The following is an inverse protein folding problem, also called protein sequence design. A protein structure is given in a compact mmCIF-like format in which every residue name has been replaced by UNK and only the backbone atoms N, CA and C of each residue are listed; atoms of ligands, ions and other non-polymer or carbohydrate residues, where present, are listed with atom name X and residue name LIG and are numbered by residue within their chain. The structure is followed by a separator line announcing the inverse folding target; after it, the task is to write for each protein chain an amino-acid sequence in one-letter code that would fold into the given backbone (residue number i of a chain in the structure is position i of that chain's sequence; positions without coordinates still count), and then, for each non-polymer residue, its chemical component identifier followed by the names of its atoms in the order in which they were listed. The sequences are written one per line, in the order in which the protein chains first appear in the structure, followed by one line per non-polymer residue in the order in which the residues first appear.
data_IF_861707584408
#
_entry.id   IF_861707584408
#
_cell.length_a   1.000
_cell.length_b   1.000
_cell.length_c   1.000
_cell.angle_alpha   90.00
_cell.angle_beta   90.00
_cell.angle_gamma   90.00
#
_symmetry.space_group_name_H-M   'P 1'
#
loop_
_entity.id
_entity.type
_entity.pdbx_description
1 polymer ?
#
# COMPACT_ATOMS: atom_id res chain seq x y z
N UNK A 1 8.60 -12.54 39.54
CA UNK A 1 8.25 -11.42 40.59
C UNK A 1 6.72 -12.20 40.79
N UNK A 2 6.34 -11.84 41.83
CA UNK A 2 4.71 -12.12 42.18
C UNK A 2 4.10 -11.22 41.58
N UNK A 3 4.35 -10.36 41.47
CA UNK A 3 3.57 -8.68 40.63
C UNK A 3 3.92 -8.88 39.57
N UNK A 4 4.39 -10.16 38.76
CA UNK A 4 4.68 -10.04 37.38
C UNK A 4 3.30 -10.39 36.29
N UNK A 5 2.06 -9.21 35.69
CA UNK A 5 1.35 -8.98 35.08
C UNK A 5 1.93 -8.95 33.78
N UNK A 6 3.08 -9.66 32.98
CA UNK A 6 3.23 -9.74 31.54
C UNK A 6 3.44 -11.24 31.51
N UNK A 7 2.44 -11.49 30.70
CA UNK A 7 2.59 -12.92 29.98
C UNK A 7 1.79 -13.17 28.46
N UNK A 8 2.48 -13.64 27.47
CA UNK A 8 1.80 -14.33 26.50
C UNK A 8 1.49 -15.61 26.25
N UNK A 9 -0.07 -16.30 25.52
CA UNK A 9 -0.01 -17.62 25.50
C UNK A 9 0.58 -17.61 23.76
N UNK A 10 1.61 -18.86 23.91
CA UNK A 10 2.49 -19.01 22.08
C UNK A 10 1.39 -18.97 21.36
N UNK A 11 1.67 -18.05 20.01
CA UNK A 11 0.65 -18.54 18.57
C UNK A 11 -0.53 -17.22 18.97
N UNK A 12 -0.67 -16.93 19.90
CA UNK A 12 -1.87 -15.77 20.19
C UNK A 12 -1.78 -14.49 19.47
N UNK A 13 -2.55 -13.88 19.13
CA UNK A 13 -2.44 -12.49 18.45
C UNK A 13 -2.43 -11.22 19.41
N UNK A 14 -1.67 -10.51 19.46
CA UNK A 14 -1.41 -9.49 20.53
C UNK A 14 -2.10 -8.05 19.93
N UNK A 15 -2.81 -7.26 20.27
CA UNK A 15 -3.27 -6.08 19.32
C UNK A 15 -3.08 -4.89 21.16
N UNK A 16 -2.20 -3.71 20.55
CA UNK A 16 -1.92 -3.03 20.90
C UNK A 16 -0.85 -1.92 20.95
N UNK A 17 -0.45 -1.13 21.80
CA UNK A 17 0.77 -0.23 21.74
C UNK A 17 1.98 -0.97 21.64
N UNK A 18 3.19 -0.77 21.11
CA UNK A 18 3.99 -1.66 21.39
C UNK A 18 4.84 -0.48 22.66
N UNK A 19 5.05 -1.43 23.56
CA UNK A 19 5.23 -0.51 24.58
C UNK A 19 6.97 -0.53 25.21
N UNK A 20 8.22 -1.14 24.22
CA UNK A 20 9.05 -0.71 23.93
C UNK A 20 9.67 -1.11 22.70
N UNK A 21 10.54 -0.34 22.32
CA UNK A 21 11.23 0.21 20.74
C UNK A 21 11.99 -0.94 20.38
N UNK A 22 12.06 -0.96 18.78
CA UNK A 22 12.89 -0.15 17.60
C UNK A 22 12.14 0.31 16.54
N UNK A 23 10.72 -0.23 16.17
CA UNK A 23 10.52 -0.12 15.08
C UNK A 23 9.30 0.43 14.96
N UNK A 24 8.53 0.20 16.17
CA UNK A 24 6.42 1.20 15.88
C UNK A 24 6.87 1.86 17.21
N UNK A 25 7.42 2.43 18.24
CA UNK A 25 7.48 2.91 19.37
C UNK A 25 6.35 4.09 19.49
N UNK A 26 5.48 3.76 20.75
CA UNK A 26 4.09 4.47 20.56
C UNK A 26 2.74 4.64 19.36
N UNK A 27 3.25 3.37 18.41
CA UNK A 27 2.33 2.98 16.95
C UNK A 27 1.61 1.71 17.72
N UNK A 28 0.56 1.37 16.92
CA UNK A 28 -0.41 0.33 17.02
C UNK A 28 0.00 -0.63 15.94
N UNK A 29 -0.07 -2.00 16.75
CA UNK A 29 0.40 -3.12 16.31
C UNK A 29 -0.62 -3.95 16.17
N UNK A 30 -0.34 -4.97 15.66
CA UNK A 30 -1.38 -6.43 15.44
C UNK A 30 -0.31 -7.33 15.43
N UNK A 31 0.23 -8.80 15.82
CA UNK A 31 1.22 -9.24 15.93
C UNK A 31 1.22 -10.34 16.70
N UNK A 32 1.88 -11.51 16.15
CA UNK A 32 1.58 -12.66 17.01
C UNK A 32 2.55 -12.74 18.40
N UNK A 33 2.20 -12.91 19.18
CA UNK A 33 2.96 -13.24 20.74
C UNK A 33 4.20 -13.81 20.01
N UNK A 34 5.63 -13.17 20.91
CA UNK A 34 6.78 -13.48 20.98
C UNK A 34 7.26 -12.86 19.51
N UNK A 35 7.08 -11.73 18.62
CA UNK A 35 6.98 -11.34 17.36
C UNK A 35 7.11 -9.39 17.60
N UNK A 36 6.44 -9.14 18.93
CA UNK A 36 6.13 -7.86 18.68
C UNK A 36 7.53 -6.65 19.08
N UNK A 37 8.75 -7.51 19.04
CA UNK A 37 9.81 -6.62 18.72
C UNK A 37 10.73 -6.87 17.85
N UNK A 38 10.18 -7.04 16.47
CA UNK A 38 10.21 -7.31 15.03
C UNK A 38 10.03 -6.43 14.08
N UNK A 39 10.54 -5.72 13.16
CA UNK A 39 10.41 -4.86 12.10
C UNK A 39 9.18 -5.51 10.92
N UNK A 40 9.69 -6.64 10.98
CA UNK A 40 8.90 -7.51 9.70
C UNK A 40 7.64 -8.55 10.05
N UNK A 41 7.39 -7.85 11.00
CA UNK A 41 6.30 -8.50 11.37
C UNK A 41 4.64 -7.88 11.91
N UNK A 42 3.42 -8.57 11.63
CA UNK A 42 2.67 -7.98 11.71
C UNK A 42 2.01 -6.72 11.27
N UNK A 43 0.75 -6.16 11.53
CA UNK A 43 0.36 -5.17 11.15
C UNK A 43 0.65 -4.00 11.78
N UNK A 44 1.46 -3.08 11.24
CA UNK A 44 1.32 -1.55 12.25
C UNK A 44 1.22 -0.41 11.75
N UNK A 45 0.19 0.55 11.96
CA UNK A 45 0.56 1.99 12.32
C UNK A 45 1.00 2.66 12.90
N UNK A 46 2.35 3.56 12.34
CA UNK A 46 2.98 4.72 12.90
C UNK A 46 2.53 5.23 14.05
N UNK A 47 3.45 5.74 15.34
CA UNK A 47 3.09 6.42 16.16
C UNK A 47 2.10 7.96 15.62
N UNK A 48 2.49 8.41 14.43
CA UNK A 48 1.76 9.67 13.95
C UNK A 48 1.09 9.55 12.92
N UNK A 49 0.06 7.69 12.67
CA UNK A 49 -0.93 7.97 12.25
C UNK A 49 -0.77 8.10 10.67
N UNK A 50 0.44 7.98 10.10
CA UNK A 50 0.71 8.26 8.43
C UNK A 50 1.48 7.26 7.92
N UNK A 51 1.67 5.95 8.18
CA UNK A 51 2.45 4.62 7.48
C UNK A 51 1.97 3.78 8.30
N UNK A 52 1.27 2.84 7.39
CA UNK A 52 0.47 1.86 7.53
C UNK A 52 1.59 0.71 6.45
N UNK A 53 1.70 -0.90 8.14
CA UNK A 53 2.93 -1.63 7.19
C UNK A 53 2.41 -2.86 7.54
N UNK A 54 2.70 -4.09 6.51
CA UNK A 54 2.31 -5.39 7.00
C UNK A 54 3.82 -6.05 6.56
N UNK A 55 3.83 -6.58 7.64
CA UNK A 55 5.94 -7.71 7.34
C UNK A 55 6.69 -6.50 7.02
N UNK A 56 6.91 -5.49 7.07
CA UNK A 56 8.14 -4.74 7.31
C UNK A 56 7.54 -3.75 5.35
N UNK A 57 6.72 -4.16 4.90
CA UNK A 57 6.11 -3.74 3.22
C UNK A 57 4.89 -2.46 3.66
N UNK A 58 5.27 -1.43 3.19
CA UNK A 58 4.87 -0.28 3.65
C UNK A 58 3.26 -0.21 2.55
N UNK A 59 1.98 -0.23 2.99
CA UNK A 59 0.70 -0.47 2.06
C UNK A 59 0.19 0.75 2.21
N UNK A 60 0.25 1.81 3.09
CA UNK A 60 -0.58 3.38 2.71
C UNK A 60 0.59 4.18 3.83
N UNK A 61 0.86 5.40 3.10
CA UNK A 61 1.11 6.23 3.73
C UNK A 61 2.19 7.61 2.79
N UNK A 62 2.41 8.50 3.44
CA UNK A 62 2.45 9.94 2.47
C UNK A 62 4.07 9.74 2.08
N UNK A 63 3.87 9.64 0.28
CA UNK A 63 5.23 9.34 -0.64
C UNK A 63 5.74 7.98 -0.05
N UNK A 64 4.13 6.98 0.34
CA UNK A 64 4.36 5.13 -0.29
C UNK A 64 4.56 4.91 -1.80
N UNK A 65 5.63 4.15 -2.11
CA UNK A 65 5.89 3.94 -3.21
C UNK A 65 4.74 2.66 -2.65
N UNK A 66 3.73 2.01 -3.27
CA UNK A 66 3.01 0.82 -2.82
C UNK A 66 4.09 0.04 -3.92
N UNK A 67 4.17 -0.97 -2.76
CA UNK A 67 4.45 -2.37 -3.97
C UNK A 67 3.99 -2.84 -4.62
N UNK A 68 1.92 -2.74 -4.74
CA UNK A 68 1.75 -3.34 -5.76
C UNK A 68 2.32 -2.82 -6.73
N UNK A 69 2.94 -3.69 -7.57
CA UNK A 69 3.79 -3.61 -9.14
C UNK A 69 2.80 -3.93 -10.20
N UNK A 70 1.48 -4.26 -9.87
CA UNK A 70 0.52 -4.55 -10.49
C UNK A 70 -1.12 -3.57 -9.81
N UNK A 71 -1.27 -2.61 -10.54
CA UNK A 71 -2.86 -1.75 -9.57
C UNK A 71 -2.67 -1.82 -8.24
N UNK A 72 -2.09 -0.39 -8.17
CA UNK A 72 -2.47 -0.10 -6.89
C UNK A 72 -3.63 1.24 -6.57
N UNK A 73 -4.61 1.00 -5.65
CA UNK A 73 -5.62 1.95 -5.58
C UNK A 73 -5.59 3.33 -5.35
N UNK A 74 -5.15 4.14 -5.94
CA UNK A 74 -4.61 5.65 -5.37
C UNK A 74 -5.75 6.24 -4.75
N UNK A 75 -5.65 6.45 -3.14
CA UNK A 75 -6.29 7.37 -2.92
C UNK A 75 -6.03 9.04 -2.98
N UNK A 76 -6.83 9.08 -3.54
CA UNK A 76 -6.25 11.36 -3.59
C UNK A 76 -7.43 11.48 -3.11
N UNK A 77 -7.91 11.99 -1.59
CA UNK A 77 -8.76 13.09 -1.23
C UNK A 77 -8.36 13.99 -1.48
N UNK A 78 -9.03 14.77 -2.64
CA UNK A 78 -9.34 15.83 -2.79
C UNK A 78 -8.05 16.52 -4.60
N UNK A 79 -7.57 15.04 -5.29
CA UNK A 79 -7.46 15.41 -6.71
C UNK A 79 -5.90 15.43 -6.24
N UNK A 80 -5.15 14.46 -7.53
CA UNK A 80 -5.66 14.01 -8.66
C UNK A 80 -5.00 12.37 -9.09
N UNK A 81 -5.82 11.54 -9.93
CA UNK A 81 -5.74 10.21 -10.24
C UNK A 81 -4.06 10.07 -10.75
N UNK A 82 -4.09 9.12 -10.06
CA UNK A 82 -1.97 9.11 -10.17
C UNK A 82 -1.65 8.75 -11.84
N UNK A 83 -1.53 10.16 -12.62
CA UNK A 83 -0.74 9.79 -14.19
C UNK A 83 0.41 9.57 -14.53
N UNK A 84 0.99 8.93 -13.70
CA UNK A 84 2.63 8.50 -13.71
C UNK A 84 3.37 7.26 -14.47
N UNK A 85 2.58 6.60 -14.59
CA UNK A 85 3.05 4.68 -15.31
C UNK A 85 2.74 4.90 -16.92
N UNK A 86 3.91 4.66 -17.41
CA UNK A 86 3.56 4.38 -18.96
C UNK A 86 2.54 3.22 -19.32
N UNK A 87 1.53 3.51 -19.70
CA UNK A 87 0.93 2.11 -19.90
C UNK A 87 1.32 1.49 -21.48
N UNK A 88 2.60 0.80 -21.21
CA UNK A 88 2.98 -0.14 -22.66
C UNK A 88 2.35 -0.91 -23.35
N UNK A 89 0.99 -1.65 -22.46
CA UNK A 89 0.58 -2.79 -22.80
C UNK A 89 -0.64 -2.27 -24.00
N UNK A 90 -1.10 -2.94 -24.99
CA UNK A 90 -1.93 -3.05 -25.87
C UNK A 90 -3.40 -3.43 -26.34
N UNK A 91 -3.95 -3.54 -25.00
CA UNK A 91 -5.21 -3.97 -24.64
C UNK A 91 -6.22 -2.46 -24.25
N UNK A 92 -6.58 -1.74 -24.84
CA UNK A 92 -7.98 -0.95 -24.61
C UNK A 92 -7.58 -0.38 -23.13
N UNK A 93 -7.10 1.66 -23.61
CA UNK A 93 -7.27 2.23 -22.69
C UNK A 93 -6.53 3.67 -22.76
N UNK A 94 -6.45 4.27 -21.55
CA UNK A 94 -5.42 5.74 -21.84
C UNK A 94 -4.23 5.35 -22.11
N UNK A 95 -3.78 6.26 -23.06
CA UNK A 95 -2.03 6.22 -23.14
C UNK A 95 -1.23 7.61 -22.62
N UNK A 96 -0.26 7.59 -22.09
CA UNK A 96 0.77 8.27 -21.56
C UNK A 96 1.46 8.48 -21.66
N UNK A 97 2.62 9.50 -23.03
CA UNK A 97 4.05 9.54 -22.53
C UNK A 97 4.95 10.72 -21.87
N UNK A 98 4.33 10.95 -20.91
CA UNK A 98 4.51 12.03 -20.53
C UNK A 98 4.57 13.52 -20.79
N UNK A 99 4.31 13.54 -21.87
CA UNK A 99 3.61 14.93 -22.97
C UNK A 99 2.40 14.83 -23.23
N UNK A 100 1.97 13.74 -23.89
CA UNK A 100 0.57 13.62 -24.55
C UNK A 100 -0.41 12.07 -23.13
N UNK A 101 -1.44 12.84 -23.46
CA UNK A 101 -2.78 12.03 -22.79
C UNK A 101 -3.49 12.17 -23.82
N UNK A 102 -3.74 10.41 -24.67
CA UNK A 102 -4.92 10.38 -25.66
C UNK A 102 -5.81 9.19 -25.00
N UNK A 103 -7.00 8.81 -25.49
CA UNK A 103 -7.65 7.95 -25.61
C UNK A 103 -7.52 6.93 -26.51
N UNK A 104 -6.72 5.67 -26.78
CA UNK A 104 -6.23 4.37 -27.42
C UNK A 104 -7.36 4.55 -28.05
N UNK A 105 -8.17 4.81 -29.09
CA UNK A 105 -8.81 4.26 -30.22
C UNK A 105 -8.71 3.24 -30.99
N UNK A 106 -9.37 1.91 -30.72
CA UNK A 106 -8.94 1.10 -32.08
C UNK A 106 -9.19 1.52 -33.61
N UNK A 107 -7.96 1.27 -34.58
CA UNK A 107 -8.27 1.87 -35.83
C UNK A 107 -9.79 0.91 -36.44
N UNK A 108 -10.68 1.73 -37.05
CA UNK A 108 -11.70 1.28 -37.71
C UNK A 108 -11.48 1.27 -39.10
N UNK A 109 -11.67 0.71 -39.79
CA UNK A 109 -11.93 0.76 -41.39
C UNK A 109 -13.26 0.84 -41.93
N UNK A 110 -12.98 2.30 -42.33
CA UNK A 110 -14.29 2.85 -43.19
C UNK A 110 -14.24 2.26 -44.53
N UNK A 111 -15.13 1.78 -44.63
CA UNK A 111 -15.21 1.09 -46.12
C UNK A 111 -15.68 2.22 -47.47
N UNK A 112 -15.46 2.16 -48.66
CA UNK A 112 -15.17 3.14 -49.53
C UNK A 112 -16.97 3.32 -49.82
N UNK A 113 -17.35 4.51 -49.69
CA UNK A 113 -18.69 4.60 -50.61
C UNK A 113 -19.02 4.72 -52.18
N UNK A 114 -19.17 3.82 -53.05
CA UNK A 114 -19.41 4.30 -54.25
C UNK A 114 -20.23 5.89 -54.45
N UNK A 115 -19.45 6.65 -55.53
CA UNK A 115 -20.15 7.42 -56.44
C UNK A 115 -21.76 7.19 -56.59
#
# INVERSE_FOLDING_TARGET
DPNSNTGYIDNQWLVGTSSSDAYNPLGFTIVKAGQENQADRGLMISADGNTLTFNGSVIAGTGATSGASNGSVNYSAGNPILWGVNSVDTNGGFYSNGTNICWRARPITLGSIPP
#
